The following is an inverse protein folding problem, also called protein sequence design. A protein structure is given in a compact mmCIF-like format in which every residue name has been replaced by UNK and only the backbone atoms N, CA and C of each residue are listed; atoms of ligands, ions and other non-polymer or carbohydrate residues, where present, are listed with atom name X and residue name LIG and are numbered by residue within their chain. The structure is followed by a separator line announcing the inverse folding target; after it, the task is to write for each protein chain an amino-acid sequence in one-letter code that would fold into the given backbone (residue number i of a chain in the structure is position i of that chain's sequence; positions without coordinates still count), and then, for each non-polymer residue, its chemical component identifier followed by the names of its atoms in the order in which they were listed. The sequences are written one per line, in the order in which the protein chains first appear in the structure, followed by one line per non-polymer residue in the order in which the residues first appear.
data_IF_024616042365
#
_entry.id   IF_024616042365
#
_cell.length_a   1.000
_cell.length_b   1.000
_cell.length_c   1.000
_cell.angle_alpha   90.00
_cell.angle_beta   90.00
_cell.angle_gamma   90.00
#
_symmetry.space_group_name_H-M   'P 1'
#
loop_
_entity.id
_entity.type
_entity.pdbx_description
1 polymer ?
#
# COMPACT_ATOMS: atom_id res chain seq x y z
N UNK A 1 -13.82 3.48 1.61
CA UNK A 1 -13.48 4.55 1.21
C UNK A 1 -13.11 5.48 1.96
N UNK A 2 -13.71 5.82 3.08
CA UNK A 2 -13.17 6.55 4.46
C UNK A 2 -12.15 6.37 5.41
N UNK A 3 -11.88 5.07 5.67
CA UNK A 3 -11.31 4.00 6.21
C UNK A 3 -11.78 3.25 7.85
N UNK A 4 -11.00 2.51 8.75
CA UNK A 4 -12.03 2.17 9.94
C UNK A 4 -11.48 3.08 10.72
N UNK A 5 -12.36 3.42 11.47
CA UNK A 5 -12.42 4.47 12.64
C UNK A 5 -13.30 3.81 14.14
N UNK A 6 -12.68 3.81 15.24
CA UNK A 6 -12.75 3.82 17.00
C UNK A 6 -13.84 4.34 17.15
N UNK A 7 -14.43 4.06 18.37
CA UNK A 7 -15.22 4.69 18.85
C UNK A 7 -15.28 6.23 19.32
N UNK A 8 -14.29 6.90 19.49
CA UNK A 8 -13.07 8.18 19.69
C UNK A 8 -13.07 9.00 18.41
N UNK A 9 -13.95 8.32 17.09
CA UNK A 9 -13.48 8.91 15.83
C UNK A 9 -11.87 8.82 15.59
N UNK A 10 -10.78 8.17 15.83
CA UNK A 10 -9.40 8.06 15.53
C UNK A 10 -9.28 7.09 14.51
N UNK A 11 -8.84 7.62 13.16
CA UNK A 11 -8.65 6.49 12.18
C UNK A 11 -8.09 5.40 12.54
N UNK A 12 -8.26 4.40 12.05
CA UNK A 12 -6.94 2.99 12.21
C UNK A 12 -6.22 2.75 11.32
N UNK A 13 -6.83 2.84 9.69
CA UNK A 13 -5.73 3.03 8.80
C UNK A 13 -6.58 3.67 7.82
N UNK A 14 -6.10 3.99 6.75
CA UNK A 14 -6.58 5.02 5.15
C UNK A 14 -7.79 4.42 4.50
N UNK A 15 -8.48 4.86 4.00
CA UNK A 15 -9.57 4.00 3.52
C UNK A 15 -9.17 3.57 2.35
N UNK A 16 -9.58 2.90 1.45
CA UNK A 16 -9.05 2.44 -0.13
C UNK A 16 -9.45 3.89 -1.13
N UNK A 17 -8.60 3.41 -1.53
CA UNK A 17 -8.33 4.71 -3.16
C UNK A 17 -9.46 4.36 -3.60
N UNK A 18 -10.16 5.62 -4.76
CA UNK A 18 -10.90 5.68 -5.45
C UNK A 18 -10.20 4.87 -6.41
N UNK A 19 -10.63 4.32 -7.66
CA UNK A 19 -10.34 3.36 -8.64
C UNK A 19 -10.05 2.08 -8.15
N UNK A 20 -9.89 1.67 -7.16
CA UNK A 20 -9.35 0.19 -6.54
C UNK A 20 -10.71 -0.45 -6.84
N UNK A 21 -11.54 -0.38 -6.82
CA UNK A 21 -12.71 -1.34 -6.79
C UNK A 21 -13.00 -2.54 -7.39
N UNK A 22 -12.13 -2.59 -9.00
CA UNK A 22 -12.32 -3.48 -9.56
C UNK A 22 -11.59 -4.43 -9.43
N UNK A 23 -10.82 -4.74 -8.03
CA UNK A 23 -10.30 -6.07 -7.04
C UNK A 23 -10.74 -6.29 -6.14
N UNK A 24 -11.94 -5.28 -5.54
CA UNK A 24 -12.78 -5.74 -4.27
C UNK A 24 -12.87 -6.54 -4.31
N UNK A 25 -14.07 -7.64 -5.60
CA UNK A 25 -14.47 -8.57 -5.00
C UNK A 25 -13.24 -9.90 -4.78
N UNK A 26 -11.91 -9.44 -5.45
CA UNK A 26 -11.04 -10.59 -5.40
C UNK A 26 -10.35 -10.43 -4.51
N UNK A 27 -10.62 -9.17 -3.29
CA UNK A 27 -9.79 -9.21 -2.25
C UNK A 27 -10.72 -9.13 -0.67
N UNK A 28 -11.86 -8.51 -1.09
CA UNK A 28 -13.00 -7.83 0.01
C UNK A 28 -13.78 -8.40 -0.05
N UNK A 29 -15.37 -9.00 -0.87
CA UNK A 29 -16.56 -8.88 -0.95
C UNK A 29 -16.75 -10.42 -1.41
N UNK A 30 -17.31 -10.90 0.00
CA UNK A 30 -17.92 -12.20 -0.43
C UNK A 30 -18.82 -11.97 -1.60
N UNK A 31 -18.40 -13.37 -2.40
CA UNK A 31 -19.33 -13.98 -3.16
C UNK A 31 -19.61 -15.56 -4.09
N UNK A 32 -20.26 -15.64 -4.36
CA UNK A 32 -20.65 -17.35 -4.83
C UNK A 32 -19.02 -17.63 -5.19
N UNK A 33 -18.80 -16.82 -6.06
CA UNK A 33 -17.49 -17.17 -7.28
C UNK A 33 -15.96 -17.33 -6.22
N UNK A 34 -16.30 -17.08 -5.12
CA UNK A 34 -15.02 -16.85 -3.95
C UNK A 34 -15.15 -17.51 -2.92
N UNK A 35 -16.41 -18.86 -2.30
CA UNK A 35 -16.73 -19.57 -1.73
C UNK A 35 -17.53 -18.84 0.07
N UNK A 36 -17.63 -17.62 -0.72
CA UNK A 36 -18.49 -16.72 0.30
C UNK A 36 -17.08 -16.32 0.96
N UNK A 37 -15.69 -16.34 0.85
CA UNK A 37 -14.38 -16.07 1.47
C UNK A 37 -14.81 -14.86 1.70
N UNK A 38 -14.58 -14.15 3.18
CA UNK A 38 -14.40 -12.80 4.02
C UNK A 38 -12.96 -12.49 3.69
N UNK A 39 -12.36 -12.14 2.85
CA UNK A 39 -10.92 -11.52 2.64
C UNK A 39 -10.19 -12.34 3.55
N UNK A 40 -8.62 -11.59 3.35
CA UNK A 40 -7.93 -11.98 4.31
C UNK A 40 -8.27 -11.88 5.74
N UNK A 41 -9.13 -11.88 6.04
CA UNK A 41 -9.96 -12.66 7.41
C UNK A 41 -9.27 -14.17 7.49
N UNK A 42 -9.82 -14.97 6.10
CA UNK A 42 -9.02 -16.60 6.23
C UNK A 42 -7.48 -15.92 5.62
N UNK A 43 -6.78 -16.25 6.64
CA UNK A 43 -5.09 -15.80 6.48
C UNK A 43 -4.55 -14.63 7.73
N UNK A 44 -3.68 -14.15 6.66
CA UNK A 44 -2.96 -13.20 7.32
C UNK A 44 -3.42 -12.43 8.43
N UNK A 45 -4.82 -11.73 8.01
CA UNK A 45 -5.39 -10.64 8.96
C UNK A 45 -6.07 -11.18 10.17
N UNK A 46 -6.58 -12.43 9.91
CA UNK A 46 -7.06 -13.32 10.69
C UNK A 46 -5.92 -13.84 11.91
N UNK A 47 -4.57 -14.88 11.45
CA UNK A 47 -3.71 -14.76 12.14
C UNK A 47 -3.03 -14.02 12.60
N UNK A 48 -2.79 -12.53 12.40
CA UNK A 48 -2.23 -11.59 12.62
C UNK A 48 -2.47 -11.00 13.99
N UNK A 49 -4.67 -10.69 13.86
CA UNK A 49 -5.35 -10.32 14.75
C UNK A 49 -5.14 -11.22 16.28
N UNK A 50 -5.00 -13.12 15.72
CA UNK A 50 -5.11 -13.89 16.95
C UNK A 50 -3.60 -14.57 17.75
N UNK A 51 -2.75 -13.55 16.95
CA UNK A 51 -1.26 -14.43 17.13
C UNK A 51 -0.38 -13.38 17.49
N UNK A 52 -0.57 -12.34 17.19
CA UNK A 52 0.69 -11.44 16.53
C UNK A 52 -0.03 -9.64 17.43
N UNK A 53 -1.46 -9.78 17.26
CA UNK A 53 -1.49 -8.41 17.72
C UNK A 53 -1.30 -7.77 19.05
N UNK A 54 -2.06 -8.93 19.85
CA UNK A 54 -1.87 -8.94 21.52
C UNK A 54 -0.60 -9.47 22.37
N UNK A 55 -0.14 -9.67 23.55
CA UNK A 55 0.68 -9.76 24.05
C UNK A 55 0.60 -11.39 24.27
N UNK A 56 -1.20 -11.45 24.77
CA UNK A 56 -1.45 -12.77 24.78
C UNK A 56 -2.62 -13.10 24.08
N UNK A 57 -2.57 -14.17 23.76
CA UNK A 57 -3.08 -14.58 22.65
C UNK A 57 -4.60 -14.65 23.33
N UNK A 58 -5.62 -14.45 22.50
CA UNK A 58 -7.06 -14.34 23.11
C UNK A 58 -7.58 -15.72 23.02
N UNK A 59 -7.29 -16.56 22.04
CA UNK A 59 -7.65 -17.87 22.07
C UNK A 59 -7.02 -18.31 20.57
N UNK A 60 -7.78 -19.73 21.13
CA UNK A 60 -7.13 -20.65 19.17
C UNK A 60 -8.58 -20.12 18.14
N UNK A 61 -8.24 -19.51 17.21
CA UNK A 61 -9.49 -19.63 15.93
C UNK A 61 -10.25 -20.49 15.81
N UNK A 62 -11.53 -20.23 15.92
CA UNK A 62 -12.81 -20.77 15.93
C UNK A 62 -12.33 -21.97 14.40
N UNK A 63 -12.92 -23.27 14.49
CA UNK A 63 -12.94 -24.23 13.83
C UNK A 63 -13.26 -23.61 12.20
N UNK A 64 -14.21 -22.79 11.88
CA UNK A 64 -14.40 -22.51 10.70
C UNK A 64 -14.93 -21.06 10.76
N UNK A 65 -13.99 -19.96 10.27
CA UNK A 65 -13.90 -18.44 10.32
C UNK A 65 -14.78 -17.87 9.48
N UNK A 66 -15.42 -18.28 8.18
CA UNK A 66 -16.77 -18.44 8.14
C UNK A 66 -18.07 -18.63 8.41
N UNK A 67 -18.02 -19.60 9.67
CA UNK A 67 -19.17 -19.24 10.30
C UNK A 67 -19.89 -18.29 11.15
N UNK A 68 -20.22 -17.26 10.38
CA UNK A 68 -20.28 -15.80 11.41
C UNK A 68 -21.55 -16.02 12.49
N UNK A 69 -22.28 -17.05 12.69
CA UNK A 69 -23.13 -17.43 13.36
C UNK A 69 -22.44 -18.38 14.87
N UNK A 70 -21.38 -19.03 14.50
CA UNK A 70 -20.73 -19.45 15.48
C UNK A 70 -20.43 -18.92 16.55
N UNK A 71 -20.62 -19.37 18.19
CA UNK A 71 -20.25 -18.92 19.09
C UNK A 71 -18.95 -19.30 20.26
N UNK A 72 -18.08 -18.68 19.88
CA UNK A 72 -17.15 -18.72 20.79
C UNK A 72 -16.80 -19.37 21.70
N UNK A 73 -16.09 -20.23 22.85
CA UNK A 73 -15.83 -20.56 23.70
C UNK A 73 -15.64 -19.75 24.39
N UNK A 74 -15.26 -18.59 24.94
CA UNK A 74 -14.60 -17.48 25.40
C UNK A 74 -13.83 -18.17 26.83
N UNK A 75 -14.59 -18.72 27.50
CA UNK A 75 -14.42 -19.70 28.98
C UNK A 75 -14.03 -20.60 29.29
N UNK A 76 -12.36 -21.01 29.86
CA UNK A 76 -11.84 -22.22 30.03
C UNK A 76 -10.34 -21.84 29.90
N UNK A 77 -9.85 -23.13 30.22
CA UNK A 77 -8.30 -23.27 29.74
C UNK A 77 -8.03 -22.99 28.19
N UNK A 78 -8.40 -23.02 27.41
CA UNK A 78 -8.15 -23.01 25.83
C UNK A 78 -9.89 -22.00 25.29
N UNK A 79 -9.67 -20.71 25.44
CA UNK A 79 -10.62 -19.89 24.87
C UNK A 79 -10.71 -20.00 23.22
N UNK A 80 -11.36 -19.78 22.76
CA UNK A 80 -11.87 -19.37 20.89
C UNK A 80 -11.84 -17.64 20.94
N UNK A 81 -11.27 -17.75 19.59
CA UNK A 81 -10.98 -16.23 19.32
C UNK A 81 -11.95 -16.50 17.98
N UNK A 82 -13.12 -15.46 17.60
CA UNK A 82 -14.02 -15.39 16.79
C UNK A 82 -13.32 -13.98 15.84
N UNK A 83 -13.51 -13.56 14.38
CA UNK A 83 -13.01 -12.11 14.26
C UNK A 83 -13.93 -11.22 14.28
N UNK A 84 -15.58 -11.61 14.03
CA UNK A 84 -16.18 -10.90 14.67
C UNK A 84 -16.30 -10.24 15.88
N UNK A 85 -15.69 -10.74 16.45
CA UNK A 85 -15.21 -10.71 18.47
C UNK A 85 -14.61 -9.09 18.64
N UNK A 86 -13.39 -9.13 17.16
CA UNK A 86 -12.48 -8.36 17.58
C UNK A 86 -13.35 -6.45 17.75
N UNK A 87 -12.83 -5.87 18.96
CA UNK A 87 -12.97 -4.69 18.91
C UNK A 87 -11.70 -3.85 18.32
N UNK A 88 -12.10 -2.56 17.77
CA UNK A 88 -11.72 -2.21 16.93
C UNK A 88 -10.80 -0.53 17.81
N UNK A 89 -11.61 -0.27 18.94
CA UNK A 89 -10.97 0.11 19.89
C UNK A 89 -9.12 -0.37 20.82
N UNK A 90 -9.44 -1.87 20.15
CA UNK A 90 -7.96 -2.49 21.01
C UNK A 90 -6.88 -1.70 19.86
N UNK A 91 -6.81 -1.09 19.07
CA UNK A 91 -5.76 -0.39 18.42
C UNK A 91 -5.41 0.40 19.21
N UNK A 92 -6.22 1.75 20.34
CA UNK A 92 -6.05 2.49 20.62
C UNK A 92 -5.84 2.34 22.15
N UNK A 93 -6.77 1.38 23.05
CA UNK A 93 -6.39 0.95 24.27
C UNK A 93 -5.19 0.74 24.86
N UNK A 94 -4.44 0.00 24.27
CA UNK A 94 -3.03 -0.17 25.00
C UNK A 94 -3.02 -1.69 24.81
N UNK A 95 -4.05 -2.47 23.88
CA UNK A 95 -3.69 -4.00 24.01
C UNK A 95 -2.88 -4.52 22.96
N UNK A 96 -2.44 -3.39 22.27
CA UNK A 96 -1.47 -4.01 21.04
C UNK A 96 -0.05 -3.46 21.02
N UNK A 97 -0.12 -2.24 22.20
CA UNK A 97 1.15 -1.25 22.09
C UNK A 97 2.24 -2.04 21.96
N UNK A 98 2.59 -2.93 22.74
CA UNK A 98 3.52 -3.90 22.71
C UNK A 98 4.45 -4.65 21.60
N UNK A 99 3.16 -5.13 20.92
CA UNK A 99 3.17 -6.39 19.82
C UNK A 99 3.78 -5.24 18.53
N UNK A 100 2.79 -4.00 18.71
CA UNK A 100 2.99 -2.77 17.58
C UNK A 100 4.42 -2.35 17.47
N UNK A 101 4.54 -2.10 18.35
CA UNK A 101 6.20 -1.47 18.94
C UNK A 101 6.94 -2.35 18.54
N UNK A 102 7.28 -4.09 18.39
CA UNK A 102 7.94 -4.45 18.06
C UNK A 102 7.66 -4.62 15.89
N UNK A 103 6.52 -4.82 15.91
CA UNK A 103 6.11 -4.98 14.13
C UNK A 103 6.31 -4.47 13.53
N UNK A 104 5.40 -3.03 13.87
CA UNK A 104 5.59 -2.05 12.77
C UNK A 104 6.78 -1.25 12.15
N UNK A 105 6.70 -0.71 11.25
CA UNK A 105 7.47 -0.36 10.21
C UNK A 105 7.45 0.69 9.84
N UNK A 106 7.30 1.57 11.28
CA UNK A 106 6.90 3.09 10.93
C UNK A 106 7.70 4.09 11.42
N UNK A 107 8.72 3.77 11.33
CA UNK A 107 9.80 5.12 12.05
C UNK A 107 10.51 5.85 10.63
N UNK A 108 9.99 6.96 11.05
CA UNK A 108 10.20 8.09 9.84
C UNK A 108 11.84 8.75 9.91
N UNK A 109 12.45 8.40 11.01
CA UNK A 109 13.82 8.42 11.12
C UNK A 109 14.92 8.51 10.80
N UNK A 110 14.46 8.50 9.68
CA UNK A 110 15.64 7.52 8.78
C UNK A 110 17.23 8.78 7.80
N UNK A 111 17.62 9.19 9.15
CA UNK A 111 18.55 9.85 9.60
C UNK A 111 19.97 9.18 9.21
N UNK A 112 20.08 8.49 9.84
CA UNK A 112 21.34 7.50 9.89
C UNK A 112 21.59 6.99 8.44
N UNK A 113 20.31 6.07 7.72
CA UNK A 113 20.62 6.16 6.37
C UNK A 113 20.73 6.72 5.47
N UNK A 114 19.82 7.69 5.02
CA UNK A 114 19.92 8.70 4.30
C UNK A 114 20.69 9.28 3.76
N UNK A 115 21.32 10.15 5.64
CA UNK A 115 21.88 11.44 5.60
C UNK A 115 23.21 10.92 6.18
N UNK A 116 23.10 9.92 7.05
CA UNK A 116 24.83 9.59 7.63
C UNK A 116 25.62 8.74 6.81
N UNK A 117 24.85 7.82 6.03
CA UNK A 117 25.69 7.09 5.35
C UNK A 117 25.30 6.87 3.64
N UNK A 118 24.24 8.43 3.32
CA UNK A 118 24.23 8.64 1.75
C UNK A 118 23.53 7.51 1.07
N UNK A 119 22.93 6.67 1.96
CA UNK A 119 22.08 5.58 1.64
C UNK A 119 20.83 6.46 0.59
N UNK A 120 20.37 5.22 -0.43
CA UNK A 120 19.33 5.54 -1.49
C UNK A 120 18.44 4.58 -1.54
N UNK A 121 16.94 5.46 -1.40
CA UNK A 121 15.95 4.84 -1.47
C UNK A 121 14.68 4.93 -2.37
N UNK A 122 14.24 4.17 -2.70
CA UNK A 122 13.20 4.03 -4.00
C UNK A 122 12.07 3.41 -3.68
N UNK A 123 10.80 4.17 -3.18
CA UNK A 123 9.67 3.49 -2.76
C UNK A 123 8.87 3.74 -4.01
N UNK A 124 7.93 2.35 -4.27
CA UNK A 124 7.04 2.83 -4.96
C UNK A 124 5.14 1.75 -4.56
N UNK A 125 4.05 2.17 -5.26
CA UNK A 125 3.05 1.81 -4.76
C UNK A 125 2.21 2.16 -5.84
N UNK A 126 1.52 0.84 -6.21
CA UNK A 126 0.33 0.95 -6.88
C UNK A 126 -0.86 1.93 -6.34
N UNK A 127 -1.20 2.62 -7.11
CA UNK A 127 -2.59 4.22 -6.65
C UNK A 127 -3.93 2.76 -6.61
N UNK A 128 -3.43 2.19 -7.17
CA UNK A 128 -5.16 1.22 -7.36
C UNK A 128 -5.17 -0.07 -6.96
N UNK A 129 -3.85 -0.38 -5.80
CA UNK A 129 -3.85 -1.38 -4.77
C UNK A 129 -4.92 -1.19 -3.94
N UNK A 130 -5.14 -2.43 -3.82
CA UNK A 130 -6.43 -2.70 -2.89
C UNK A 130 -6.33 -3.69 -1.83
N UNK A 131 -5.22 -4.33 -1.62
CA UNK A 131 -4.53 -4.91 -0.74
C UNK A 131 -3.99 -4.01 0.77
N UNK A 132 -3.26 -3.11 -0.09
CA UNK A 132 -2.46 -2.95 0.85
C UNK A 132 -2.95 -0.57 0.29
N UNK A 133 -2.93 -0.05 0.95
CA UNK A 133 -3.41 1.30 0.82
C UNK A 133 -2.13 2.18 0.36
N UNK A 134 -1.97 2.92 -1.52
CA UNK A 134 -1.22 3.98 -1.27
C UNK A 134 -1.13 4.70 -1.03
N UNK A 135 -2.05 5.81 -0.45
CA UNK A 135 -2.09 6.86 1.42
C UNK A 135 -1.34 6.95 2.06
N UNK A 136 -1.04 5.36 2.35
CA UNK A 136 -0.20 4.89 4.08
C UNK A 136 0.84 5.47 3.51
N UNK A 137 1.10 4.26 1.92
CA UNK A 137 2.61 5.07 1.83
C UNK A 137 2.87 6.35 1.48
N UNK A 138 2.18 6.96 1.13
CA UNK A 138 2.18 8.46 0.80
C UNK A 138 2.63 9.41 2.18
N UNK A 139 1.64 8.95 3.01
CA UNK A 139 1.84 9.38 4.49
C UNK A 139 3.01 8.81 5.06
N UNK A 140 3.47 7.82 5.54
CA UNK A 140 4.62 7.51 5.65
C UNK A 140 5.95 8.29 4.87
N UNK A 141 6.09 8.51 3.59
CA UNK A 141 6.80 9.15 3.03
C UNK A 141 6.69 10.74 3.36
N UNK A 142 5.76 11.58 3.76
CA UNK A 142 5.68 12.59 3.54
C UNK A 142 6.21 13.51 5.47
N UNK A 143 5.98 11.53 6.21
CA UNK A 143 6.04 12.04 7.49
C UNK A 143 8.08 11.86 7.92
N UNK A 144 8.50 11.01 6.63
CA UNK A 144 9.99 10.92 6.58
C UNK A 144 10.99 12.01 6.20
N UNK A 145 9.63 12.43 5.33
CA UNK A 145 10.50 13.71 5.02
C UNK A 145 10.64 14.95 5.89
N UNK A 146 9.23 15.10 6.33
CA UNK A 146 9.09 16.02 7.78
C UNK A 146 10.09 15.76 8.58
N UNK A 147 11.04 14.44 8.78
CA UNK A 147 11.58 13.98 10.54
C UNK A 147 12.83 14.12 9.84
N UNK A 148 13.29 13.49 8.64
CA UNK A 148 14.55 13.33 8.21
C UNK A 148 14.98 14.28 7.84
N UNK A 149 14.18 15.30 6.99
CA UNK A 149 14.50 16.32 6.14
C UNK A 149 13.81 17.68 6.31
N UNK A 150 13.27 17.71 7.32
CA UNK A 150 13.12 19.02 7.94
C UNK A 150 11.69 19.49 6.78
N UNK A 151 11.20 18.40 6.46
CA UNK A 151 9.55 19.08 5.45
C UNK A 151 10.06 19.33 4.19
N UNK A 152 11.66 19.18 3.72
CA UNK A 152 11.76 19.59 2.44
C UNK A 152 12.37 18.67 1.48
N UNK A 153 11.03 18.30 1.04
CA UNK A 153 11.17 17.41 -0.44
C UNK A 153 12.05 17.41 -1.19
N UNK A 154 12.20 18.65 -1.56
CA UNK A 154 13.82 18.88 -2.52
C UNK A 154 15.38 18.32 -2.29
N UNK A 155 15.25 18.64 -0.35
CA UNK A 155 16.73 17.47 -0.29
C UNK A 155 16.21 15.99 0.16
N UNK A 156 15.07 15.78 0.39
CA UNK A 156 14.53 14.42 0.38
C UNK A 156 14.73 13.35 -0.92
N UNK A 157 14.56 14.28 -1.65
CA UNK A 157 14.96 13.41 -3.31
C UNK A 157 15.99 13.50 -3.78
N UNK A 158 17.18 13.55 -3.28
CA UNK A 158 18.85 13.48 -3.20
C UNK A 158 19.06 12.05 -2.67
N UNK A 159 18.23 11.75 -2.13
CA UNK A 159 18.81 10.22 -1.15
C UNK A 159 17.08 9.21 -1.30
N UNK A 160 15.74 10.10 -1.08
CA UNK A 160 14.39 9.04 -1.26
C UNK A 160 13.46 10.13 -2.20
N UNK A 161 13.16 8.45 -3.20
CA UNK A 161 12.13 8.89 -3.88
C UNK A 161 10.60 8.01 -3.55
N UNK A 162 9.43 8.56 -3.96
CA UNK A 162 8.20 8.32 -4.24
C UNK A 162 7.63 7.89 -5.04
N UNK A 163 7.62 7.09 -5.87
CA UNK A 163 6.90 6.66 -7.33
C UNK A 163 5.35 5.92 -7.18
N UNK A 164 4.00 6.89 -7.50
CA UNK A 164 3.10 6.16 -6.71
C UNK A 164 2.36 5.98 -8.66
N UNK A 165 2.04 5.05 -9.33
CA UNK A 165 1.90 4.33 -10.10
C UNK A 165 0.49 4.42 -10.33
N UNK A 166 -0.22 5.18 -11.24
CA UNK A 166 -2.11 5.29 -11.48
C UNK A 166 -2.20 3.78 -12.08
N UNK A 167 -3.15 3.62 -11.59
CA UNK A 167 -3.83 1.65 -12.35
C UNK A 167 -2.71 0.68 -12.05
N UNK A 168 -1.66 1.11 -11.42
CA UNK A 168 -1.14 -0.73 -10.78
C UNK A 168 -2.12 -0.95 -10.07
N UNK A 169 -2.09 -2.54 -9.34
CA UNK A 169 -2.53 -2.90 -8.39
C UNK A 169 -1.79 -3.24 -7.41
N UNK A 170 -1.72 -4.07 -6.70
CA UNK A 170 -1.06 -4.87 -5.58
C UNK A 170 0.50 -5.20 -6.20
N UNK A 171 1.25 -4.86 -6.28
CA UNK A 171 2.48 -5.34 -6.64
C UNK A 171 2.68 -4.90 -7.88
N UNK A 172 1.75 -5.30 -8.73
CA UNK A 172 1.82 -5.39 -10.39
C UNK A 172 0.36 -5.24 -10.73
N UNK A 173 0.01 -5.80 -12.10
CA UNK A 173 -1.26 -5.93 -12.80
C UNK A 173 -1.95 -4.36 -12.73
N UNK A 174 -3.48 -4.48 -12.28
CA UNK A 174 -4.35 -3.28 -12.66
C UNK A 174 -4.53 -2.81 -14.13
N UNK A 175 -5.86 -1.84 -14.50
CA UNK A 175 -5.68 -1.29 -15.86
C UNK A 175 -4.57 -0.26 -16.34
N UNK A 176 -3.66 0.22 -15.69
CA UNK A 176 -2.41 1.16 -15.66
C UNK A 176 -1.28 0.05 -15.92
N UNK A 177 -0.18 1.28 -16.29
CA UNK A 177 1.02 1.02 -16.48
C UNK A 177 1.89 0.03 -15.06
N UNK A 178 2.25 -0.96 -14.95
CA UNK A 178 2.71 -1.92 -14.39
C UNK A 178 3.87 -2.43 -14.00
N UNK A 179 4.66 -2.64 -15.68
CA UNK A 179 6.06 -3.33 -15.57
C UNK A 179 7.13 -2.08 -16.25
N UNK A 180 8.12 -2.25 -14.73
CA UNK A 180 9.16 -1.74 -15.58
C UNK A 180 10.66 -2.22 -14.45
N UNK A 181 12.12 -1.53 -14.93
CA UNK A 181 12.68 -2.63 -14.20
C UNK A 181 12.84 -1.31 -13.00
N UNK A 182 12.41 -2.46 -11.61
CA UNK A 182 12.41 -1.92 -10.25
C UNK A 182 13.93 -1.75 -9.98
N UNK A 183 14.65 -2.53 -10.20
CA UNK A 183 16.58 -2.19 -9.87
C UNK A 183 17.23 -1.39 -10.08
N UNK A 184 17.05 -1.96 -11.96
CA UNK A 184 18.20 -0.64 -12.46
C UNK A 184 18.41 0.38 -12.44
N UNK A 185 16.77 1.42 -11.97
CA UNK A 185 17.34 2.85 -11.76
C UNK A 185 17.97 3.00 -9.86
N UNK A 186 17.90 2.14 -9.04
CA UNK A 186 18.46 2.25 -7.70
C UNK A 186 19.99 2.08 -8.21
N UNK A 187 20.24 0.97 -9.29
CA UNK A 187 21.67 0.54 -9.26
C UNK A 187 22.47 1.71 -9.83
N UNK A 188 21.74 2.65 -10.67
CA UNK A 188 22.42 3.75 -11.45
C UNK A 188 22.30 4.80 -10.14
N UNK A 189 21.34 5.05 -9.41
CA UNK A 189 21.69 6.18 -8.63
C UNK A 189 22.70 5.97 -7.45
N UNK A 190 22.56 4.59 -7.18
CA UNK A 190 24.05 4.24 -6.11
C UNK A 190 24.84 4.59 -7.08
N UNK A 191 25.37 3.78 -7.61
CA UNK A 191 26.61 3.58 -8.66
C UNK A 191 27.16 5.09 -9.15
N UNK A 192 26.05 5.63 -10.08
CA UNK A 192 26.45 6.91 -10.91
C UNK A 192 26.02 8.74 -10.11
N UNK A 193 24.72 8.14 -8.99
CA UNK A 193 24.52 9.22 -8.94
C UNK A 193 23.71 9.91 -9.39
N UNK A 194 22.99 9.21 -10.34
CA UNK A 194 21.76 9.74 -11.28
C UNK A 194 20.09 8.95 -11.10
N UNK A 195 19.81 9.84 -10.05
CA UNK A 195 18.65 9.59 -9.31
C UNK A 195 17.67 9.78 -10.30
N UNK A 196 16.67 9.06 -10.50
CA UNK A 196 15.73 8.73 -11.51
C UNK A 196 14.53 10.13 -11.56
N UNK A 197 14.82 11.05 -12.56
CA UNK A 197 13.24 11.65 -12.41
C UNK A 197 12.14 11.31 -12.50
N UNK A 198 11.96 10.18 -13.38
CA UNK A 198 10.79 9.36 -14.08
C UNK A 198 11.22 8.09 -14.38
N UNK A 199 10.35 6.74 -14.17
CA UNK A 199 10.05 5.72 -14.61
C UNK A 199 9.68 5.65 -15.43
N UNK A 200 9.86 5.22 -16.66
CA UNK A 200 9.07 4.47 -17.69
C UNK A 200 8.39 3.14 -17.83
N UNK A 201 7.31 3.15 -17.42
CA UNK A 201 6.20 2.01 -17.02
C UNK A 201 5.40 1.66 -18.53
N UNK A 202 5.11 0.33 -18.32
CA UNK A 202 4.15 -0.51 -19.20
C UNK A 202 3.19 -1.15 -19.03
N UNK A 203 2.11 -1.09 -19.53
CA UNK A 203 0.70 -1.90 -19.14
C UNK A 203 0.96 -3.01 -20.52
N UNK A 204 0.35 -4.33 -20.59
CA UNK A 204 0.74 -4.94 -21.89
C UNK A 204 -0.57 -5.31 -21.72
N UNK A 205 -1.85 -6.16 -22.99
CA UNK A 205 -2.75 -6.86 -23.47
C UNK A 205 -2.14 -7.77 -24.16
N UNK A 206 -2.70 -9.28 -24.06
CA UNK A 206 -2.30 -9.95 -25.05
C UNK A 206 -0.60 -10.39 -25.43
N UNK A 207 0.31 -9.98 -24.88
CA UNK A 207 2.00 -9.83 -24.99
C UNK A 207 1.88 -8.28 -25.72
N UNK A 208 1.39 -7.69 -26.09
CA UNK A 208 1.40 -6.35 -26.60
C UNK A 208 1.44 -5.00 -25.55
N UNK A 209 2.36 -4.12 -25.54
CA UNK A 209 2.34 -2.56 -24.90
C UNK A 209 0.99 -2.54 -25.56
N UNK A 210 -0.14 -1.41 -25.05
CA UNK A 210 -0.94 -0.73 -25.41
C UNK A 210 -0.89 0.40 -24.42
N UNK A 211 -0.39 0.74 -23.63
CA UNK A 211 0.25 1.97 -22.49
C UNK A 211 1.38 2.51 -21.76
N UNK A 212 2.28 3.18 -21.99
CA UNK A 212 3.30 3.51 -21.62
C UNK A 212 3.49 5.03 -21.14
N UNK A 213 3.58 5.34 -20.03
CA UNK A 213 3.55 6.51 -19.15
C UNK A 213 4.82 6.71 -18.47
N UNK A 214 5.47 7.67 -17.84
CA UNK A 214 6.33 8.09 -17.19
C UNK A 214 5.67 7.57 -15.48
N UNK A 215 5.74 7.12 -14.94
CA UNK A 215 5.88 7.22 -13.37
C UNK A 215 6.81 8.45 -13.22
N UNK A 216 6.19 9.90 -12.36
CA UNK A 216 6.68 10.40 -12.03
C UNK A 216 7.43 10.32 -10.40
N UNK A 217 8.59 11.34 -10.20
CA UNK A 217 9.19 11.50 -8.46
C UNK A 217 7.90 12.39 -7.80
N UNK A 218 7.40 11.67 -6.95
CA UNK A 218 6.26 12.53 -6.30
C UNK A 218 7.15 14.12 -5.54
N UNK A 219 6.29 15.04 -5.67
CA UNK A 219 5.26 15.27 -5.98
C UNK A 219 4.28 15.08 -7.09
N UNK A 220 5.00 15.46 -8.06
CA UNK A 220 4.87 15.31 -9.42
C UNK A 220 4.25 14.13 -9.88
N UNK A 221 3.20 14.27 -10.87
CA UNK A 221 2.44 13.68 -11.51
C UNK A 221 2.39 13.55 -13.27
N UNK A 222 2.30 12.41 -13.73
CA UNK A 222 2.11 12.43 -15.17
C UNK A 222 0.90 13.08 -15.57
N UNK A 223 1.28 14.24 -16.69
CA UNK A 223 0.25 14.78 -17.56
C UNK A 223 0.38 14.60 -18.91
N UNK A 224 -1.09 14.56 -19.18
CA UNK A 224 -1.02 13.98 -20.80
C UNK A 224 -0.80 15.48 -21.65
N UNK A 225 0.14 15.36 -22.33
CA UNK A 225 0.71 16.78 -23.23
C UNK A 225 0.88 16.00 -24.63
N UNK A 226 0.06 15.01 -25.40
CA UNK A 226 -0.09 14.78 -26.45
C UNK A 226 -0.76 15.31 -27.29
N UNK A 227 -1.20 15.01 -28.56
CA UNK A 227 -2.47 15.71 -29.49
C UNK A 227 -3.78 15.97 -28.61
N UNK A 228 -4.15 17.21 -29.00
CA UNK A 228 -5.20 17.94 -28.33
C UNK A 228 -6.69 17.20 -28.75
N UNK A 229 -7.18 16.65 -27.41
CA UNK A 229 -8.37 16.06 -27.52
C UNK A 229 -7.78 14.33 -27.43
N UNK A 230 -6.79 14.06 -27.78
CA UNK A 230 -6.22 12.53 -27.74
C UNK A 230 -6.14 11.65 -26.69
N UNK A 231 -6.43 11.99 -25.28
CA UNK A 231 -6.29 11.53 -23.71
C UNK A 231 -6.86 10.13 -23.80
N UNK A 232 -8.06 10.01 -24.53
CA UNK A 232 -8.94 9.01 -24.59
C UNK A 232 -8.84 8.42 -25.44
N UNK A 233 -7.78 8.44 -26.80
CA UNK A 233 -7.65 7.39 -27.91
C UNK A 233 -6.37 6.46 -27.38
N UNK A 234 -6.16 5.58 -26.86
CA UNK A 234 -5.20 4.13 -26.87
C UNK A 234 -3.64 3.94 -27.40
N UNK A 235 -4.22 4.65 -29.07
CA UNK A 235 -2.99 4.72 -29.59
C UNK A 235 -2.47 6.26 -29.22
N UNK A 236 -2.64 6.99 -28.08
CA UNK A 236 -1.79 8.40 -27.90
C UNK A 236 -1.33 7.41 -26.60
N UNK A 237 -1.25 6.34 -25.87
CA UNK A 237 -0.74 6.17 -24.66
C UNK A 237 0.77 6.15 -24.69
N UNK A 238 1.51 6.40 -25.51
CA UNK A 238 2.90 6.02 -25.46
C UNK A 238 3.72 7.60 -24.24
N UNK A 239 4.39 6.93 -23.99
CA UNK A 239 5.49 7.58 -23.34
C UNK A 239 5.62 9.66 -23.21
N UNK A 240 5.80 9.65 -24.77
CA UNK A 240 6.24 11.02 -25.16
C UNK A 240 5.23 11.77 -25.30
N UNK A 241 3.78 11.34 -24.91
CA UNK A 241 2.68 12.34 -25.01
C UNK A 241 2.33 12.60 -23.31
N UNK A 242 2.88 12.37 -22.94
CA UNK A 242 3.13 12.53 -21.17
C UNK A 242 4.40 13.24 -20.62
N UNK A 243 4.05 14.49 -19.55
CA UNK A 243 5.50 14.66 -19.08
C UNK A 243 4.85 14.78 -17.60
N UNK A 244 6.39 14.63 -16.67
CA UNK A 244 6.20 15.45 -14.96
C UNK A 244 5.81 16.30 -15.16
N UNK A 245 4.44 17.05 -14.44
CA UNK A 245 4.22 18.26 -14.08
C UNK A 245 4.09 18.55 -12.10
#
# INVERSE_FOLDING_TARGET
YTGPVDDNGNSVYPGKALGSETQWARYYIPYSGNNMGPSKLVGVAGDHMNYLFYEQDPGRTIPDVRDYQYQPRTDGVFPEFHWIDFDINDFYSGKGDLMKSITDAEDPNLTQFLKDRGGKLIIYHGWSDTLIVAEDTLDYFNDMVNITFSGSIAAANENAQLFLAPGMGHCAGGPGPNAWDKLAPLVDWVENDVAPSSIIATHSSNGSVDNERPICAYPQQATYTGPTSGQNNPENWIAENFSCQ
#
